data_IF_017577414785
#
_entry.id   IF_017577414785
#
_cell.length_a   1.000
_cell.length_b   1.000
_cell.length_c   1.000
_cell.angle_alpha   90.00
_cell.angle_beta   90.00
_cell.angle_gamma   90.00
#
_symmetry.space_group_name_H-M   'P 1'
#
loop_
_entity.id
_entity.type
_entity.pdbx_description
1 polymer ?
#
# COMPACT_ATOMS: atom_id res chain seq x y z
N UNK A 1 11.19 -11.81 2.41
CA UNK A 1 10.99 -11.04 3.43
C UNK A 1 9.52 -10.79 3.26
N UNK A 2 8.42 -11.39 3.84
CA UNK A 2 6.94 -11.44 4.27
C UNK A 2 6.61 -10.45 4.96
N UNK A 3 5.57 -9.15 4.25
CA UNK A 3 4.55 -7.98 5.02
C UNK A 3 3.34 -8.37 4.85
N UNK A 4 3.25 -7.82 6.11
CA UNK A 4 1.75 -7.19 6.08
C UNK A 4 1.42 -5.73 6.43
N UNK A 5 0.96 -4.68 4.46
CA UNK A 5 0.77 -3.88 4.63
C UNK A 5 -0.62 -3.62 5.12
N UNK A 6 -0.86 -2.51 6.40
CA UNK A 6 -2.56 -2.44 6.84
C UNK A 6 -2.44 -0.72 6.79
N UNK A 7 -2.93 -0.09 6.03
CA UNK A 7 -3.64 1.68 6.26
C UNK A 7 -4.93 1.80 6.52
N UNK A 8 -4.83 2.87 7.39
CA UNK A 8 -6.05 4.00 7.95
C UNK A 8 -6.19 5.05 7.14
N UNK A 9 -7.15 4.97 6.03
CA UNK A 9 -7.22 6.46 5.12
C UNK A 9 -8.70 6.57 5.20
N UNK A 10 -8.91 7.83 6.10
CA UNK A 10 -10.56 8.78 5.83
C UNK A 10 -10.91 8.85 4.29
N UNK A 11 -11.71 8.06 3.86
CA UNK A 11 -12.38 8.74 2.87
C UNK A 11 -12.56 10.16 2.21
N UNK A 12 -12.93 11.05 3.94
CA UNK A 12 -13.74 12.44 3.74
C UNK A 12 -12.83 13.48 3.05
N UNK A 13 -12.84 14.35 2.73
CA UNK A 13 -11.54 15.51 2.65
C UNK A 13 -10.04 15.44 1.49
N UNK A 14 -11.08 14.50 0.48
CA UNK A 14 -10.10 14.37 -0.64
C UNK A 14 -9.57 13.36 -0.37
N UNK A 15 -9.60 12.12 1.01
CA UNK A 15 -8.77 11.11 1.01
C UNK A 15 -9.41 9.37 0.10
N UNK A 16 -10.29 9.92 -0.39
CA UNK A 16 -10.73 8.97 -1.43
C UNK A 16 -9.74 9.17 -2.64
N UNK A 17 -9.04 10.08 -3.26
CA UNK A 17 -7.93 9.97 -4.09
C UNK A 17 -6.36 9.46 -3.39
N UNK A 18 -6.01 9.82 -2.20
CA UNK A 18 -4.99 9.38 -1.44
C UNK A 18 -4.98 7.82 -1.41
N UNK A 19 -6.35 7.25 -1.43
CA UNK A 19 -6.61 6.12 -0.98
C UNK A 19 -6.82 4.91 -2.48
N UNK A 20 -6.81 5.79 -3.79
CA UNK A 20 -6.75 5.33 -4.92
C UNK A 20 -5.09 5.12 -5.40
N UNK A 21 -4.49 6.72 -5.13
CA UNK A 21 -3.09 6.40 -5.49
C UNK A 21 -2.09 5.40 -4.62
N UNK A 22 -2.56 4.79 -3.26
CA UNK A 22 -2.07 4.21 -2.35
C UNK A 22 -2.43 2.64 -2.97
N UNK A 23 -3.62 2.45 -3.34
CA UNK A 23 -4.04 1.09 -4.02
C UNK A 23 -3.39 0.94 -4.86
N UNK A 24 -3.22 1.35 -5.79
CA UNK A 24 -2.03 1.63 -7.04
C UNK A 24 -1.02 1.38 -7.20
N UNK A 25 -0.45 1.84 -5.86
CA UNK A 25 1.08 1.54 -5.65
C UNK A 25 1.23 -0.06 -4.88
N UNK A 26 0.41 -0.10 -3.65
CA UNK A 26 0.42 -1.35 -3.01
C UNK A 26 0.43 -2.56 -4.16
N UNK A 27 -0.75 -1.91 -5.24
CA UNK A 27 -1.03 -3.49 -5.66
C UNK A 27 0.31 -4.05 -6.96
N UNK A 28 1.08 -2.73 -7.22
CA UNK A 28 2.34 -3.23 -7.64
C UNK A 28 3.24 -4.04 -7.08
N UNK A 29 3.36 -4.14 -6.02
CA UNK A 29 4.15 -4.97 -4.90
C UNK A 29 3.57 -5.76 -4.25
N UNK A 30 1.87 -5.84 -4.29
CA UNK A 30 1.40 -6.91 -2.95
C UNK A 30 0.53 -7.23 -3.65
N UNK A 31 0.24 -8.31 -2.96
CA UNK A 31 -1.79 -8.54 -3.15
C UNK A 31 -2.72 -7.99 -2.34
N UNK A 32 -3.70 -7.81 -2.69
CA UNK A 32 -4.86 -6.92 -1.62
C UNK A 32 -5.45 -8.17 -1.38
N UNK A 33 -5.78 -8.16 -0.04
CA UNK A 33 -6.46 -9.25 0.52
C UNK A 33 -8.29 -8.27 1.43
N UNK A 34 -7.91 -7.54 1.69
CA UNK A 34 -9.08 -7.04 2.68
C UNK A 34 -8.96 -5.41 2.14
N UNK A 35 -10.10 -4.86 2.08
CA UNK A 35 -10.18 -3.40 2.29
C UNK A 35 -9.11 -2.25 2.15
N UNK A 36 -8.55 -2.49 3.88
CA UNK A 36 -7.58 -1.79 4.19
C UNK A 36 -6.19 -2.63 4.50
N UNK A 37 -6.10 -3.65 3.73
CA UNK A 37 -4.99 -4.98 3.89
C UNK A 37 -4.38 -5.08 2.80
N UNK A 38 -3.26 -5.43 2.53
CA UNK A 38 -2.26 -5.92 1.73
C UNK A 38 -1.20 -6.89 2.19
N UNK A 39 -0.70 -7.95 1.35
CA UNK A 39 0.02 -8.92 1.69
C UNK A 39 1.09 -9.07 0.64
N UNK A 40 2.21 -9.93 1.39
CA UNK A 40 3.29 -10.60 -0.14
C UNK A 40 4.71 -11.03 0.34
N UNK A 41 5.31 -11.37 -0.07
CA UNK A 41 6.58 -11.84 -0.46
C UNK A 41 6.72 -10.50 -1.30
N UNK A 42 8.55 -9.80 -0.15
CA UNK A 42 8.92 -7.95 -1.13
C UNK A 42 10.96 -8.65 -0.39
N UNK A 43 11.18 -8.22 -1.56
CA UNK A 43 12.52 -7.38 -1.41
C UNK A 43 12.77 -6.61 -0.61
N UNK A 44 13.98 -6.17 -0.01
CA UNK A 44 14.58 -5.22 0.95
C UNK A 44 14.72 -3.91 -0.52
N UNK A 45 14.99 -4.13 -1.55
CA UNK A 45 15.20 -2.86 -2.87
C UNK A 45 13.82 -2.78 -3.14
N UNK A 46 12.77 -3.31 -3.13
CA UNK A 46 11.26 -3.33 -3.49
C UNK A 46 10.59 -2.53 -2.25
N UNK A 47 11.05 -2.93 -1.21
CA UNK A 47 10.67 -2.33 0.14
C UNK A 47 10.82 -0.99 0.19
N UNK A 48 12.14 -0.56 -0.26
CA UNK A 48 12.41 0.75 -0.14
C UNK A 48 11.99 1.59 -1.23
N UNK A 49 11.70 1.16 -2.67
CA UNK A 49 10.70 1.55 -3.26
C UNK A 49 9.57 2.08 -2.85
N UNK A 50 8.60 0.83 -2.35
CA UNK A 50 7.17 1.19 -1.89
C UNK A 50 7.37 2.53 -0.53
N UNK A 51 8.17 2.53 0.10
CA UNK A 51 8.32 3.41 1.47
C UNK A 51 8.57 4.50 0.80
N UNK A 52 9.31 4.58 -0.20
CA UNK A 52 9.59 6.26 -1.16
C UNK A 52 8.12 6.90 -1.85
N UNK A 53 7.58 5.73 -2.38
CA UNK A 53 6.05 6.09 -3.33
C UNK A 53 5.34 6.24 -2.41
N UNK A 54 5.35 6.23 -1.34
CA UNK A 54 4.05 6.76 -0.05
C UNK A 54 4.34 7.62 0.56
N UNK A 55 5.54 7.89 1.01
CA UNK A 55 6.08 9.16 1.54
C UNK A 55 6.66 10.37 1.26
#
# INVERSE_FOLDING_TARGET
MYIILVYDISLENGGAKIWRDTYKICKKYLSHVQNSVFEGEISESQLFELKKATI
#
